data_IF_999954099083
#
_entry.id   IF_999954099083
#
_cell.length_a   1.000
_cell.length_b   1.000
_cell.length_c   1.000
_cell.angle_alpha   90.00
_cell.angle_beta   90.00
_cell.angle_gamma   90.00
#
_symmetry.space_group_name_H-M   'P 1'
#
loop_
_entity.id
_entity.type
_entity.pdbx_description
1 polymer ?
#
# COMPACT_ATOMS: atom_id res chain seq x y z
N UNK A 1 5.99 -9.84 12.62
CA UNK A 1 7.10 -8.79 11.71
C UNK A 1 6.57 -7.60 10.47
N UNK A 2 7.05 -6.78 10.02
CA UNK A 2 6.42 -5.65 8.87
C UNK A 2 7.76 -5.73 7.77
N UNK A 3 7.51 -6.00 6.58
CA UNK A 3 8.08 -6.06 5.17
C UNK A 3 7.80 -4.74 4.78
N UNK A 4 8.77 -4.03 4.47
CA UNK A 4 9.17 -2.98 3.60
C UNK A 4 9.72 -2.97 2.22
N UNK A 5 9.57 -1.96 1.59
CA UNK A 5 10.62 -2.22 0.15
C UNK A 5 11.12 -1.09 0.28
N UNK A 6 11.76 -1.08 -0.11
CA UNK A 6 13.35 -0.06 -0.48
C UNK A 6 13.63 0.27 -1.85
N UNK A 7 14.08 1.31 -1.99
CA UNK A 7 14.38 1.91 -3.55
C UNK A 7 16.17 1.39 -3.28
N UNK A 8 16.77 1.82 -4.92
CA UNK A 8 18.09 1.95 -4.69
C UNK A 8 18.99 2.29 -3.72
N UNK A 9 18.47 3.47 -3.30
CA UNK A 9 18.93 4.22 -1.99
C UNK A 9 18.68 4.12 -0.48
N UNK A 10 18.22 3.04 -0.66
CA UNK A 10 17.59 2.59 0.86
C UNK A 10 16.62 3.10 1.37
N UNK A 11 15.94 3.87 0.35
CA UNK A 11 15.02 4.98 1.09
C UNK A 11 13.64 3.75 0.96
N UNK A 12 12.43 3.52 2.08
CA UNK A 12 11.76 2.89 2.58
C UNK A 12 10.44 3.52 1.19
N UNK A 13 9.92 3.12 0.34
CA UNK A 13 8.82 3.50 -0.57
C UNK A 13 7.30 2.65 0.17
N UNK A 14 7.64 1.77 0.36
CA UNK A 14 6.07 0.73 0.29
C UNK A 14 6.26 -0.11 2.02
N UNK A 15 5.04 -0.45 2.35
CA UNK A 15 4.99 -1.49 3.31
C UNK A 15 3.08 -1.57 4.02
N UNK A 16 3.24 -1.91 5.09
CA UNK A 16 1.97 -2.01 5.81
C UNK A 16 1.21 -0.72 5.82
N UNK A 17 1.44 0.90 6.27
CA UNK A 17 0.76 1.51 6.09
C UNK A 17 0.28 1.62 4.70
N UNK A 18 1.47 2.32 3.79
CA UNK A 18 0.39 2.14 2.44
C UNK A 18 -0.05 1.21 1.75
N UNK A 19 0.03 -0.38 2.21
CA UNK A 19 -1.33 -1.13 2.11
C UNK A 19 -2.12 -1.15 2.48
N UNK A 20 -2.02 -0.95 3.64
CA UNK A 20 -3.73 -0.51 4.23
C UNK A 20 -4.67 0.44 4.02
N UNK A 21 -3.62 1.80 3.58
CA UNK A 21 -4.53 2.69 2.96
C UNK A 21 -5.13 2.20 1.59
N UNK A 22 -4.39 1.41 0.20
CA UNK A 22 -4.74 1.37 -1.03
C UNK A 22 -6.26 0.24 -0.53
N UNK A 23 -6.21 -0.46 0.96
CA UNK A 23 -7.50 -1.47 0.52
C UNK A 23 -8.48 -0.45 1.49
N UNK A 24 -8.36 0.62 2.44
CA UNK A 24 -8.83 1.76 3.13
C UNK A 24 -9.67 2.08 1.55
N UNK A 25 -8.76 2.94 0.35
CA UNK A 25 -9.57 3.65 -0.69
C UNK A 25 -10.02 2.72 -1.39
N UNK A 26 -9.95 1.22 -1.60
CA UNK A 26 -10.64 0.43 -2.21
C UNK A 26 -11.64 0.14 -1.61
N UNK A 27 -12.59 0.47 -0.39
CA UNK A 27 -13.66 0.17 0.63
C UNK A 27 -14.34 1.21 0.43
N UNK A 28 -13.54 2.31 0.44
CA UNK A 28 -14.70 3.75 0.92
C UNK A 28 -14.64 4.65 -0.31
N UNK A 29 -13.85 4.04 -1.24
CA UNK A 29 -14.28 4.76 -3.04
C UNK A 29 -14.07 6.11 -2.37
N UNK A 30 -12.79 6.65 -1.48
CA UNK A 30 -12.48 8.25 -1.14
C UNK A 30 -11.04 7.81 -0.50
N UNK A 31 -9.97 8.98 -1.28
CA UNK A 31 -8.74 9.43 -0.68
C UNK A 31 -9.06 9.76 0.97
N UNK A 32 -9.61 10.72 0.97
CA UNK A 32 -9.92 11.36 2.30
C UNK A 32 -11.13 10.88 3.70
N UNK A 33 -11.60 9.80 2.84
CA UNK A 33 -12.54 8.66 4.04
C UNK A 33 -11.58 7.67 4.56
N UNK A 34 -10.69 6.92 3.60
CA UNK A 34 -9.86 6.37 4.12
C UNK A 34 -8.86 6.74 4.97
N UNK A 35 -7.97 8.07 4.78
CA UNK A 35 -7.40 8.98 5.51
C UNK A 35 -7.62 8.81 6.89
N UNK A 36 -9.17 9.41 6.67
CA UNK A 36 -9.82 9.08 7.87
C UNK A 36 -10.30 7.90 8.96
N UNK A 37 -10.19 7.16 8.23
CA UNK A 37 -10.38 5.93 8.84
C UNK A 37 -9.31 5.37 9.34
N UNK A 38 -8.33 5.72 8.88
CA UNK A 38 -6.72 5.53 9.82
C UNK A 38 -6.35 6.46 10.64
N UNK A 39 -7.01 7.36 11.02
CA UNK A 39 -6.79 8.83 11.75
C UNK A 39 -5.46 9.58 10.92
N UNK A 40 -5.26 9.39 9.67
CA UNK A 40 -4.55 10.25 9.00
C UNK A 40 -4.79 11.17 8.52
N UNK A 41 -4.14 12.39 8.69
CA UNK A 41 -4.16 13.83 7.94
C UNK A 41 -4.24 13.18 6.19
N UNK A 42 -5.26 13.91 5.55
CA UNK A 42 -5.21 13.53 4.13
C UNK A 42 -4.02 13.95 3.33
N UNK A 43 -3.44 14.54 3.92
CA UNK A 43 -1.66 15.39 3.44
C UNK A 43 -1.05 14.64 3.62
N UNK A 44 -0.91 13.82 4.74
CA UNK A 44 -0.21 12.53 4.90
C UNK A 44 -0.41 11.49 3.88
N UNK A 45 -1.32 10.98 3.76
CA UNK A 45 -2.10 10.28 3.44
C UNK A 45 -1.80 10.20 1.50
N UNK A 46 -1.56 11.20 1.37
CA UNK A 46 -1.53 11.73 -0.48
C UNK A 46 0.39 11.56 -0.53
N UNK A 47 1.14 12.06 0.58
CA UNK A 47 2.31 12.20 0.59
C UNK A 47 2.70 10.35 -0.16
N UNK A 48 2.58 9.74 1.34
CA UNK A 48 2.43 8.42 1.11
C UNK A 48 2.69 7.46 -0.33
N UNK A 49 1.17 7.73 -0.87
CA UNK A 49 0.90 7.45 -2.29
C UNK A 49 1.69 8.05 -3.12
N UNK A 50 2.62 9.35 -3.56
CA UNK A 50 3.20 10.03 -3.90
C UNK A 50 4.76 9.64 -4.16
N UNK A 51 4.88 9.10 -2.81
CA UNK A 51 6.26 8.62 -2.82
C UNK A 51 6.38 7.34 -3.31
N UNK A 52 5.49 6.55 -3.28
CA UNK A 52 5.43 5.13 -3.92
C UNK A 52 5.21 5.29 -5.25
N UNK A 53 4.03 6.00 -6.04
CA UNK A 53 4.42 6.43 -7.34
C UNK A 53 5.94 6.71 -7.96
N UNK A 54 6.43 8.08 -7.16
CA UNK A 54 7.86 8.22 -7.53
C UNK A 54 8.77 6.97 -7.97
N UNK A 55 8.75 6.10 -6.72
CA UNK A 55 9.93 4.85 -7.13
C UNK A 55 8.90 3.96 -7.98
N UNK A 56 7.65 3.77 -8.27
CA UNK A 56 7.01 2.65 -8.52
C UNK A 56 7.14 3.32 -10.50
N UNK A 57 6.87 4.57 -10.78
CA UNK A 57 7.07 5.26 -12.02
C UNK A 57 5.80 5.04 -12.66
N UNK A 58 4.35 4.18 -11.94
CA UNK A 58 3.02 4.44 -12.30
C UNK A 58 2.43 4.81 -11.44
N UNK A 59 1.13 5.42 -11.64
CA UNK A 59 0.07 5.85 -10.57
C UNK A 59 -0.87 4.66 -9.77
N UNK A 60 -0.60 4.35 -8.46
CA UNK A 60 -1.97 3.74 -7.68
C UNK A 60 -2.66 3.75 -8.01
N UNK A 61 -3.51 4.96 -7.85
CA UNK A 61 -4.69 5.45 -7.74
C UNK A 61 -5.03 6.53 -8.74
N UNK A 62 -6.09 6.78 -8.95
CA UNK A 62 -6.71 7.67 -10.13
C UNK A 62 -8.33 7.65 -9.53
N UNK A 63 -8.64 9.27 -9.73
CA UNK A 63 -9.58 10.17 -9.55
C UNK A 63 -10.78 9.48 -10.75
N UNK A 64 -11.96 9.46 -9.97
CA UNK A 64 -12.80 9.12 -11.01
C UNK A 64 -13.99 10.38 -10.83
N UNK A 65 -13.89 10.29 -12.41
CA UNK A 65 -14.67 12.05 -12.83
C UNK A 65 -16.47 11.09 -12.99
N UNK A 66 -17.20 12.16 -12.22
CA UNK A 66 -18.29 12.19 -12.72
C UNK A 66 -19.02 11.52 -11.28
N UNK A 67 -20.96 11.39 -11.69
CA UNK A 67 -21.59 10.92 -10.35
C UNK A 67 -21.68 11.98 -9.06
N UNK A 68 -22.93 11.46 -8.84
CA UNK A 68 -23.18 12.77 -7.58
C UNK A 68 -22.12 12.98 -6.53
N UNK A 69 -22.41 14.11 -6.18
CA UNK A 69 -21.24 14.49 -4.84
C UNK A 69 -19.97 14.55 -5.40
N UNK A 70 -19.66 14.87 -6.60
CA UNK A 70 -17.94 14.65 -6.76
C UNK A 70 -17.19 13.63 -7.06
N UNK A 71 -16.20 13.26 -7.64
CA UNK A 71 -15.45 12.44 -7.83
C UNK A 71 -15.04 11.46 -6.53
N UNK A 72 -14.34 10.60 -6.64
CA UNK A 72 -14.17 9.64 -5.59
C UNK A 72 -12.72 9.08 -5.71
N UNK A 73 -11.97 8.01 -5.61
CA UNK A 73 -10.78 7.50 -6.07
C UNK A 73 -11.22 5.97 -5.79
N UNK A 74 -10.37 5.21 -6.96
CA UNK A 74 -10.44 4.01 -6.93
C UNK A 74 -9.02 3.79 -7.01
N UNK A 75 -8.11 2.24 -7.25
CA UNK A 75 -6.80 1.90 -7.54
C UNK A 75 -6.85 2.01 -9.10
N UNK A 76 -5.89 2.08 -9.95
CA UNK A 76 -5.73 2.05 -10.69
C UNK A 76 -5.54 0.52 -11.32
N UNK A 77 -5.36 -0.22 -12.11
CA UNK A 77 -5.26 -1.82 -12.43
C UNK A 77 -4.10 -1.89 -12.22
N UNK A 78 -2.71 -0.95 -12.42
CA UNK A 78 -1.25 -1.03 -11.91
C UNK A 78 -1.36 -1.02 -10.37
N UNK A 79 -1.80 -0.25 -9.93
CA UNK A 79 -2.13 -0.25 -8.65
C UNK A 79 -2.73 -1.52 -7.96
N UNK A 80 -3.79 -2.05 -8.08
CA UNK A 80 -4.37 -3.30 -7.80
C UNK A 80 -3.17 -4.72 -7.84
N UNK A 81 -2.58 -4.29 -9.10
CA UNK A 81 -1.36 -5.65 -9.74
C UNK A 81 -0.21 -5.66 -8.31
N UNK A 82 0.38 -4.31 -8.10
CA UNK A 82 1.10 -4.01 -7.62
C UNK A 82 1.10 -4.58 -5.83
N UNK A 83 -0.26 -4.10 -5.56
CA UNK A 83 -1.31 -4.44 -4.43
C UNK A 83 -0.85 -6.04 -3.95
N UNK A 84 -1.48 -6.53 -4.85
CA UNK A 84 -1.52 -8.21 -5.01
C UNK A 84 0.19 -8.64 -4.66
N UNK A 85 0.70 -8.49 -5.43
CA UNK A 85 2.39 -8.73 -5.33
C UNK A 85 3.02 -7.77 -4.43
N UNK A 86 2.25 -7.50 -3.69
CA UNK A 86 3.19 -6.89 -2.45
C UNK A 86 2.68 -7.38 -1.12
N UNK A 87 1.35 -8.15 -1.38
CA UNK A 87 1.08 -8.95 -0.48
C UNK A 87 1.56 -10.58 -0.46
N UNK A 88 1.47 -11.18 -1.54
CA UNK A 88 2.01 -11.87 -2.29
C UNK A 88 3.68 -12.24 -1.39
N UNK A 89 4.30 -11.10 -2.43
CA UNK A 89 5.89 -10.88 -1.29
C UNK A 89 5.86 -11.04 0.16
N UNK A 90 4.71 -10.28 0.50
CA UNK A 90 4.93 -10.23 2.57
C UNK A 90 4.58 -11.83 3.01
N UNK A 91 3.88 -12.07 2.56
CA UNK A 91 3.16 -13.84 3.05
C UNK A 91 4.41 -14.83 2.37
N UNK A 92 4.72 -14.65 1.83
CA UNK A 92 6.15 -15.66 1.33
C UNK A 92 6.95 -15.23 2.19
N UNK A 93 7.41 -14.12 2.76
CA UNK A 93 8.78 -13.74 3.35
C UNK A 93 8.57 -14.28 4.66
N UNK A 94 6.99 -13.84 4.94
CA UNK A 94 6.84 -14.68 6.65
C UNK A 94 6.58 -16.17 6.77
N UNK A 95 6.29 -16.49 5.90
CA UNK A 95 6.55 -18.21 6.16
C UNK A 95 7.67 -18.35 6.12
N UNK A 96 8.70 -18.13 5.31
CA UNK A 96 10.24 -18.13 4.83
C UNK A 96 10.75 -17.98 6.34
N UNK A 97 10.85 -16.68 6.50
CA UNK A 97 10.80 -16.55 8.24
C UNK A 97 10.74 -17.70 9.11
N UNK A 98 9.45 -17.65 9.27
CA UNK A 98 9.33 -18.92 10.44
C UNK A 98 9.93 -20.10 10.28
N UNK A 99 9.99 -20.65 8.82
CA UNK A 99 11.38 -21.49 8.50
C UNK A 99 12.32 -21.66 8.78
N UNK A 100 12.76 -20.31 8.88
CA UNK A 100 14.13 -20.42 8.95
C UNK A 100 14.54 -20.18 11.12
N UNK A 101 13.23 -19.50 11.30
CA UNK A 101 13.68 -19.46 12.56
C UNK A 101 13.34 -20.98 13.77
N UNK A 102 12.88 -21.86 12.63
CA UNK A 102 12.86 -23.05 13.96
C UNK A 102 14.29 -23.71 13.20
N UNK A 103 13.87 -23.75 11.58
CA UNK A 103 15.60 -24.63 11.36
C UNK A 103 16.73 -24.11 12.51
N UNK A 104 16.73 -22.43 12.96
CA UNK A 104 18.05 -22.12 14.18
C UNK A 104 17.83 -22.30 15.12
N UNK A 105 16.34 -22.20 16.09
CA UNK A 105 16.50 -22.27 16.72
C UNK A 105 15.14 -23.30 17.31
N UNK A 106 15.26 -24.09 16.89
CA UNK A 106 14.33 -25.29 17.37
C UNK A 106 12.76 -24.94 17.53
N UNK A 107 11.92 -26.19 17.71
CA UNK A 107 11.01 -25.46 17.69
C UNK A 107 10.46 -25.20 19.00
#
# INVERSE_FOLDING_TARGET
MRIYLYDEEDNRFFGEGPCRLLHAIEKTGSMRAAAGSMDMAYSKALSILRRAENTLQFPLTEKMIGGKGGGGSRLTDQGKEFLAQYEAYRDACYQENLRIYHEIFGD
#
